data_IF_997208932535
#
_entry.id   IF_997208932535
#
_cell.length_a   1.000
_cell.length_b   1.000
_cell.length_c   1.000
_cell.angle_alpha   90.00
_cell.angle_beta   90.00
_cell.angle_gamma   90.00
#
_symmetry.space_group_name_H-M   'P 1'
#
loop_
_entity.id
_entity.type
_entity.pdbx_description
1 polymer ?
#
# COMPACT_ATOMS: atom_id res chain seq x y z
N UNK A 1 -27.31 -9.91 5.15
CA UNK A 1 -26.58 -9.07 4.43
C UNK A 1 -24.79 -9.35 4.67
N UNK A 2 -24.53 -9.77 3.22
CA UNK A 2 -23.21 -10.60 3.07
C UNK A 2 -22.39 -8.97 3.19
N UNK A 3 -21.44 -9.64 4.67
CA UNK A 3 -20.54 -8.47 4.88
C UNK A 3 -19.43 -8.41 3.83
N UNK A 4 -19.33 -7.33 3.21
CA UNK A 4 -18.14 -6.64 2.06
C UNK A 4 -16.82 -6.59 2.75
N UNK A 5 -16.54 -8.04 2.70
CA UNK A 5 -15.06 -8.53 3.36
C UNK A 5 -14.33 -7.62 2.23
N UNK A 6 -12.92 -6.60 2.83
CA UNK A 6 -12.20 -6.20 2.20
C UNK A 6 -11.55 -7.15 1.24
N UNK A 7 -11.10 -6.92 -0.04
CA UNK A 7 -9.84 -7.34 -0.38
C UNK A 7 -8.66 -7.33 0.13
N UNK A 8 -7.71 -8.07 0.01
CA UNK A 8 -6.63 -8.03 -0.24
C UNK A 8 -5.60 -6.61 -0.52
N UNK A 9 -5.96 -6.50 -1.92
CA UNK A 9 -5.62 -5.16 -2.46
C UNK A 9 -6.25 -3.76 -1.21
N UNK A 10 -7.12 -4.16 -0.92
CA UNK A 10 -8.42 -2.91 0.15
C UNK A 10 -7.34 -2.62 1.33
N UNK A 11 -6.54 -4.03 1.79
CA UNK A 11 -6.38 -3.92 3.41
C UNK A 11 -5.31 -3.34 2.87
N UNK A 12 -4.01 -4.05 2.22
CA UNK A 12 -3.05 -3.27 1.53
C UNK A 12 -2.62 -1.87 1.65
N UNK A 13 -3.81 -1.58 1.14
CA UNK A 13 -4.03 0.28 0.54
C UNK A 13 -4.54 0.70 2.13
N UNK A 14 -5.13 0.16 2.93
CA UNK A 14 -5.26 0.73 4.09
C UNK A 14 -4.17 0.54 5.01
N UNK A 15 -3.80 -0.29 5.13
CA UNK A 15 -2.16 -0.26 5.94
C UNK A 15 -0.79 0.64 5.74
N UNK A 16 -0.54 0.86 3.94
CA UNK A 16 -0.31 1.83 3.52
C UNK A 16 0.01 3.25 3.74
N UNK A 17 -1.82 3.43 3.75
CA UNK A 17 -1.72 4.78 3.80
C UNK A 17 -2.06 5.03 5.96
N UNK A 18 -2.38 3.80 6.77
CA UNK A 18 -2.32 3.88 8.33
C UNK A 18 -0.57 4.21 7.90
N UNK A 19 0.21 3.90 7.75
CA UNK A 19 2.20 3.94 7.93
C UNK A 19 2.17 5.38 7.57
N UNK A 20 1.35 5.87 6.63
CA UNK A 20 1.71 7.59 6.07
C UNK A 20 0.68 8.29 7.11
N UNK A 21 0.17 8.09 7.33
CA UNK A 21 -1.25 8.98 8.47
C UNK A 21 0.11 9.06 10.00
N UNK A 22 0.39 7.79 10.18
CA UNK A 22 1.25 7.87 11.42
C UNK A 22 2.99 8.58 11.66
N UNK A 23 2.82 8.84 9.67
CA UNK A 23 4.58 9.09 9.38
C UNK A 23 5.86 8.21 9.42
N UNK A 24 5.15 7.30 9.01
CA UNK A 24 6.32 5.60 9.32
C UNK A 24 6.63 5.36 7.85
N UNK A 25 5.68 5.60 6.80
CA UNK A 25 5.53 5.48 5.22
C UNK A 25 7.61 5.80 4.73
N UNK A 26 8.13 5.03 4.34
CA UNK A 26 9.33 5.02 3.72
C UNK A 26 9.37 4.92 2.47
N UNK A 27 10.06 5.59 1.62
CA UNK A 27 10.17 6.14 0.45
C UNK A 27 11.52 4.56 -0.36
N UNK A 28 10.89 3.73 -0.92
CA UNK A 28 11.56 2.64 -1.29
C UNK A 28 12.98 2.33 -0.41
N UNK A 29 13.68 2.03 -0.97
CA UNK A 29 14.83 1.33 -0.24
C UNK A 29 15.71 2.51 0.77
N UNK A 30 15.50 4.01 0.95
CA UNK A 30 15.79 4.93 1.63
C UNK A 30 15.38 5.38 2.75
N UNK A 31 16.15 5.77 3.66
CA UNK A 31 15.34 6.64 5.09
C UNK A 31 14.41 7.41 5.05
N UNK A 32 13.96 7.88 3.89
CA UNK A 32 13.16 9.08 3.60
C UNK A 32 11.43 8.80 3.64
N UNK A 33 11.46 9.41 5.28
CA UNK A 33 9.61 9.67 5.24
C UNK A 33 9.21 9.95 3.99
N UNK A 34 8.26 9.13 3.63
CA UNK A 34 7.02 9.78 2.84
C UNK A 34 6.34 11.13 3.12
N UNK A 35 6.20 12.32 3.27
CA UNK A 35 5.71 13.38 3.20
C UNK A 35 4.61 13.83 2.06
N UNK A 36 4.28 13.66 1.05
CA UNK A 36 3.33 13.36 -0.30
C UNK A 36 2.62 12.81 -0.13
N UNK A 37 1.35 13.13 -0.09
CA UNK A 37 -0.09 12.18 -0.28
C UNK A 37 -0.12 11.59 -1.62
N UNK A 38 0.46 12.35 -2.33
CA UNK A 38 0.14 11.43 -3.74
C UNK A 38 0.98 10.45 -4.31
N UNK A 39 2.72 10.54 -3.41
CA UNK A 39 3.27 9.52 -3.03
C UNK A 39 2.36 8.39 -2.43
N UNK A 40 2.74 8.50 -1.52
CA UNK A 40 1.62 7.58 -0.74
C UNK A 40 0.44 6.40 -1.37
N UNK A 41 -0.38 7.40 -2.12
CA UNK A 41 -1.15 6.50 -2.83
C UNK A 41 -0.36 5.77 -4.06
N UNK A 42 0.59 6.52 -4.68
CA UNK A 42 1.39 6.16 -5.73
C UNK A 42 1.61 4.37 -5.04
N UNK A 43 1.92 4.53 -3.92
CA UNK A 43 3.08 3.29 -3.01
C UNK A 43 1.70 1.93 -2.96
N UNK A 44 0.84 3.05 -2.56
CA UNK A 44 -0.05 2.16 -2.09
C UNK A 44 -0.86 0.89 -2.72
N UNK A 45 -1.38 1.74 -4.00
CA UNK A 45 -1.87 1.12 -5.13
C UNK A 45 -0.83 0.03 -6.38
N UNK A 46 0.51 0.40 -5.91
CA UNK A 46 1.86 -0.39 -6.60
C UNK A 46 1.80 -1.61 -5.65
N UNK A 47 1.67 -1.76 -4.60
CA UNK A 47 1.72 -2.58 -3.34
C UNK A 47 0.18 -3.92 -3.54
N UNK A 48 -0.52 -2.98 -3.99
CA UNK A 48 -2.22 -3.69 -3.94
C UNK A 48 -2.51 -4.43 -5.49
N UNK A 49 -1.58 -3.63 -6.30
CA UNK A 49 -1.41 -3.94 -7.64
C UNK A 49 -0.69 -5.56 -7.59
N UNK A 50 0.98 -5.56 -7.02
CA UNK A 50 1.81 -6.48 -6.70
C UNK A 50 0.83 -7.54 -5.96
N UNK A 51 0.04 -7.87 -5.12
CA UNK A 51 -0.71 -8.56 -4.53
C UNK A 51 -1.99 -9.34 -5.33
N UNK A 52 -2.08 -8.66 -6.21
CA UNK A 52 -3.17 -9.19 -7.51
C UNK A 52 -2.50 -9.92 -9.07
N UNK A 53 -0.58 -9.73 -8.79
CA UNK A 53 0.17 -10.53 -9.81
C UNK A 53 0.59 -12.00 -9.20
N UNK A 54 0.44 -13.03 -10.29
CA UNK A 54 0.59 -14.42 -9.08
C UNK A 54 2.50 -13.99 -8.42
N UNK A 55 2.70 -14.42 -7.81
CA UNK A 55 4.38 -14.11 -7.50
C UNK A 55 5.36 -15.05 -8.58
N UNK A 56 5.29 -16.12 -9.73
CA UNK A 56 5.90 -16.26 -11.12
C UNK A 56 6.66 -15.15 -11.68
N UNK A 57 6.94 -14.48 -11.08
CA UNK A 57 8.37 -13.67 -11.89
C UNK A 57 9.69 -14.95 -12.05
N UNK A 58 9.57 -15.48 -12.99
CA UNK A 58 10.67 -16.47 -13.25
C UNK A 58 11.69 -15.25 -13.61
#
# INVERSE_FOLDING_TARGET
>A
MKKKKHTASQKKVAEVMHEFKVGDLHSGNTDTIVTNPKQAIAIALSEADELGKPKNKS
#
